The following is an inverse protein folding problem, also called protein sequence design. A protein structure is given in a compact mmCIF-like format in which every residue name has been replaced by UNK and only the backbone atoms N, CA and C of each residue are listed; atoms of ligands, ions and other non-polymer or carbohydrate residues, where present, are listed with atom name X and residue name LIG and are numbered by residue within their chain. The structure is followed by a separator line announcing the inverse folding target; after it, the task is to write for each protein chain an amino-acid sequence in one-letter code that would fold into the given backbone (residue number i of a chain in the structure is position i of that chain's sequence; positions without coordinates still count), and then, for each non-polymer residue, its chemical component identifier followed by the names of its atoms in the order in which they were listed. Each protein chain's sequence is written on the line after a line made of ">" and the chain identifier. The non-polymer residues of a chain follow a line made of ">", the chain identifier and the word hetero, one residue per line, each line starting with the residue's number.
data_IF_814872287364
#
_entry.id   IF_814872287364
#
_cell.length_a   1.000
_cell.length_b   1.000
_cell.length_c   1.000
_cell.angle_alpha   90.00
_cell.angle_beta   90.00
_cell.angle_gamma   90.00
#
_symmetry.space_group_name_H-M   'P 1'
#
loop_
_entity.id
_entity.type
_entity.pdbx_description
1 polymer ?
#
# COMPACT_ATOMS: atom_id res chain seq x y z
N UNK A 1 33.55 -3.74 -15.24
CA UNK A 1 34.62 -3.59 -13.91
C UNK A 1 35.34 -4.84 -13.58
N UNK A 2 34.55 -5.87 -13.98
CA UNK A 2 34.65 -7.36 -13.61
C UNK A 2 35.85 -7.97 -14.68
N UNK A 3 35.36 -7.33 -16.04
CA UNK A 3 36.05 -7.63 -17.06
C UNK A 3 38.01 -6.88 -17.13
N UNK A 4 37.95 -5.83 -16.95
CA UNK A 4 39.19 -5.30 -15.85
C UNK A 4 39.88 -5.64 -15.30
N UNK A 5 39.68 -6.10 -13.93
CA UNK A 5 40.15 -7.18 -12.83
C UNK A 5 40.52 -8.28 -13.39
N UNK A 6 39.73 -9.19 -14.04
CA UNK A 6 39.98 -10.42 -14.62
C UNK A 6 41.23 -10.48 -15.65
N UNK A 7 41.26 -9.17 -16.81
CA UNK A 7 42.22 -9.00 -17.70
C UNK A 7 44.02 -8.82 -16.75
N UNK A 8 43.84 -8.10 -15.52
CA UNK A 8 44.40 -7.40 -14.87
C UNK A 8 45.40 -9.11 -14.40
N UNK A 9 43.91 -10.13 -13.29
CA UNK A 9 44.59 -11.05 -12.79
C UNK A 9 45.38 -11.93 -13.59
N UNK A 10 44.51 -12.42 -15.35
CA UNK A 10 45.23 -13.16 -16.33
C UNK A 10 46.28 -12.56 -16.72
N UNK A 11 46.76 -11.27 -16.88
CA UNK A 11 48.35 -10.46 -17.03
C UNK A 11 49.06 -10.79 -16.07
N UNK A 12 49.01 -10.57 -14.98
CA UNK A 12 49.45 -11.11 -13.47
C UNK A 12 50.40 -12.33 -13.61
N UNK A 13 49.32 -13.25 -13.90
CA UNK A 13 49.52 -14.98 -14.18
C UNK A 13 50.27 -15.39 -15.08
N UNK A 14 50.28 -14.38 -16.13
CA UNK A 14 51.21 -14.97 -17.46
C UNK A 14 52.76 -14.15 -17.08
N UNK A 15 52.63 -12.48 -16.42
CA UNK A 15 53.57 -11.96 -15.99
C UNK A 15 54.37 -12.81 -14.85
N UNK A 16 53.83 -13.35 -13.73
CA UNK A 16 54.92 -14.35 -12.75
C UNK A 16 55.44 -15.65 -13.67
N UNK A 17 54.19 -15.85 -14.10
CA UNK A 17 54.75 -17.07 -14.52
C UNK A 17 56.14 -16.90 -15.49
N UNK A 18 56.08 -16.30 -16.74
CA UNK A 18 57.38 -15.40 -17.08
C UNK A 18 58.91 -15.32 -16.40
N UNK A 19 58.09 -14.73 -15.43
CA UNK A 19 59.16 -14.09 -14.25
C UNK A 19 59.91 -15.17 -13.97
N UNK A 20 59.12 -16.39 -13.54
CA UNK A 20 58.88 -17.04 -12.28
C UNK A 20 60.43 -18.06 -13.47
N UNK A 21 60.47 -18.44 -14.63
CA UNK A 21 60.77 -19.42 -15.82
C UNK A 21 62.31 -18.26 -15.86
N UNK A 22 62.34 -17.25 -16.11
CA UNK A 22 63.38 -16.32 -16.03
C UNK A 22 64.34 -16.29 -15.37
N UNK A 23 63.50 -16.08 -13.85
CA UNK A 23 64.52 -16.18 -12.42
C UNK A 23 65.19 -17.60 -12.16
N UNK A 24 64.37 -19.12 -12.54
CA UNK A 24 65.03 -20.13 -12.87
C UNK A 24 66.34 -19.94 -13.77
N UNK A 25 66.04 -19.79 -14.82
CA UNK A 25 66.88 -19.84 -16.24
C UNK A 25 68.37 -18.68 -14.80
N UNK A 26 68.38 -17.77 -14.66
CA UNK A 26 69.26 -16.81 -13.99
C UNK A 26 69.76 -17.00 -13.36
N UNK A 27 69.11 -17.81 -12.12
CA UNK A 27 69.71 -19.03 -10.87
C UNK A 27 70.34 -20.21 -11.58
N UNK A 28 69.99 -20.60 -12.54
CA UNK A 28 70.80 -21.74 -13.03
C UNK A 28 72.42 -21.20 -13.60
N UNK A 29 72.05 -20.44 -14.19
CA UNK A 29 72.95 -19.43 -14.65
C UNK A 29 74.20 -18.73 -14.19
N UNK A 30 73.72 -18.70 -12.92
CA UNK A 30 74.72 -17.88 -11.99
C UNK A 30 74.50 -16.25 -12.41
N UNK A 31 73.55 -15.87 -13.37
CA UNK A 31 73.57 -14.68 -14.04
C UNK A 31 72.73 -13.48 -12.97
N UNK A 32 73.02 -12.32 -12.85
CA UNK A 32 72.41 -11.15 -12.05
C UNK A 32 70.82 -11.36 -12.01
N UNK A 33 70.03 -11.63 -10.81
CA UNK A 33 68.51 -12.26 -10.54
C UNK A 33 68.25 -10.70 -10.00
N UNK A 34 68.39 -9.76 -10.01
CA UNK A 34 67.82 -8.42 -10.29
C UNK A 34 66.19 -7.88 -11.01
N UNK A 35 66.36 -8.44 -12.23
CA UNK A 35 65.68 -7.96 -13.31
C UNK A 35 64.65 -9.04 -12.95
N UNK A 36 64.80 -10.46 -13.05
CA UNK A 36 64.03 -11.26 -12.89
C UNK A 36 63.26 -11.37 -11.94
N UNK A 37 63.76 -11.04 -10.68
CA UNK A 37 63.18 -10.65 -9.19
C UNK A 37 62.22 -9.62 -9.37
N UNK A 38 62.39 -8.56 -10.40
CA UNK A 38 61.69 -7.56 -10.43
C UNK A 38 60.57 -8.03 -11.00
N UNK A 39 60.16 -8.81 -12.08
CA UNK A 39 58.96 -9.01 -12.85
C UNK A 39 58.25 -10.15 -11.71
N UNK A 40 59.13 -10.89 -11.32
CA UNK A 40 57.73 -11.75 -10.35
C UNK A 40 57.23 -11.00 -9.25
N UNK A 41 58.14 -10.09 -8.71
CA UNK A 41 57.46 -9.26 -7.56
C UNK A 41 56.06 -8.09 -8.49
N UNK A 42 56.48 -7.49 -9.51
CA UNK A 42 55.48 -7.45 -9.88
C UNK A 42 53.97 -8.02 -10.53
N UNK A 43 54.55 -9.23 -11.21
CA UNK A 43 53.30 -10.14 -10.99
C UNK A 43 52.46 -10.45 -10.07
N UNK A 44 53.15 -10.53 -9.25
CA UNK A 44 53.05 -10.71 -7.50
C UNK A 44 51.37 -9.62 -7.23
N UNK A 45 51.97 -8.66 -7.42
CA UNK A 45 51.35 -7.55 -6.73
C UNK A 45 50.47 -7.50 -7.54
N UNK A 46 50.01 -7.07 -9.47
CA UNK A 46 48.89 -6.98 -9.95
C UNK A 46 48.24 -8.23 -9.75
N UNK A 47 48.53 -9.89 -9.38
CA UNK A 47 47.23 -10.86 -9.08
C UNK A 47 47.07 -10.68 -7.85
N UNK A 48 47.63 -10.20 -6.48
CA UNK A 48 47.45 -9.57 -5.20
C UNK A 48 46.11 -8.47 -5.46
N UNK A 49 46.68 -7.68 -5.91
CA UNK A 49 45.71 -6.43 -5.94
C UNK A 49 44.38 -6.75 -6.86
N UNK A 50 44.23 -7.68 -8.00
CA UNK A 50 43.41 -8.19 -8.30
C UNK A 50 42.13 -9.24 -7.55
N UNK A 51 42.06 -9.72 -6.72
CA UNK A 51 41.92 -10.60 -5.79
C UNK A 51 41.50 -9.60 -4.17
N UNK A 52 42.06 -8.86 -4.04
CA UNK A 52 41.84 -7.37 -3.00
C UNK A 52 40.78 -6.87 -3.66
N UNK A 53 40.58 -6.33 -4.81
CA UNK A 53 39.46 -5.72 -5.24
C UNK A 53 38.43 -6.34 -5.24
N UNK A 54 38.41 -7.30 -5.95
CA UNK A 54 37.26 -8.32 -5.83
C UNK A 54 36.07 -8.37 -4.69
N UNK A 55 36.86 -8.90 -3.86
CA UNK A 55 36.45 -9.10 -2.22
C UNK A 55 36.07 -7.59 -1.84
N UNK A 56 36.51 -6.12 -1.74
CA UNK A 56 36.00 -5.33 -1.48
C UNK A 56 34.97 -4.88 -2.24
N UNK A 57 34.87 -5.05 -3.55
CA UNK A 57 33.50 -4.53 -4.58
C UNK A 57 32.28 -5.41 -4.19
N UNK A 58 32.55 -7.51 -3.71
CA UNK A 58 31.59 -7.87 -3.33
C UNK A 58 31.26 -7.60 -1.61
N UNK A 59 31.91 -6.88 -0.88
CA UNK A 59 31.45 -6.94 0.64
C UNK A 59 30.73 -5.59 0.75
N UNK A 60 31.12 -4.76 -0.04
CA UNK A 60 30.49 -3.39 -0.80
C UNK A 60 28.98 -3.11 -0.80
N UNK A 61 29.03 -4.15 -2.23
CA UNK A 61 28.00 -4.18 -2.38
C UNK A 61 26.74 -5.31 -2.17
N UNK A 62 27.31 -5.97 -1.11
CA UNK A 62 26.42 -7.39 -0.29
C UNK A 62 26.03 -5.83 1.31
N UNK A 63 26.74 -5.31 2.07
CA UNK A 63 26.29 -3.91 1.78
C UNK A 63 25.10 -2.87 1.77
N UNK A 64 25.38 -2.68 0.81
CA UNK A 64 24.35 -1.61 -0.35
C UNK A 64 23.08 -1.98 -0.04
N UNK A 65 23.68 -3.17 -0.78
CA UNK A 65 21.62 -4.29 -0.72
C UNK A 65 21.42 -4.33 0.48
N UNK A 66 21.72 -4.83 1.65
CA UNK A 66 21.58 -4.97 2.97
C UNK A 66 20.79 -3.57 3.41
N UNK A 67 21.46 -2.52 3.47
CA UNK A 67 21.12 -0.89 3.86
C UNK A 67 19.80 -0.96 2.76
N UNK A 68 19.88 -1.07 1.76
CA UNK A 68 18.37 -1.07 0.59
C UNK A 68 17.58 -2.09 1.23
N UNK A 69 17.50 -3.13 1.44
CA UNK A 69 16.41 -3.80 2.45
C UNK A 69 16.06 -3.33 3.22
N UNK A 70 17.17 -2.72 3.97
CA UNK A 70 16.68 -2.52 5.91
C UNK A 70 15.77 -1.18 5.38
N UNK A 71 15.83 -0.39 4.38
CA UNK A 71 15.13 0.86 4.09
C UNK A 71 14.00 0.45 3.80
N UNK A 72 13.67 -0.39 2.88
CA UNK A 72 12.17 -1.14 2.53
C UNK A 72 12.01 -1.72 3.38
N UNK A 73 12.16 -2.69 4.18
CA UNK A 73 11.06 -2.82 5.50
C UNK A 73 11.20 -1.71 6.56
N UNK A 74 11.88 -0.48 6.83
CA UNK A 74 11.29 0.30 7.40
C UNK A 74 10.08 0.88 6.54
N UNK A 75 10.19 1.55 5.66
CA UNK A 75 9.31 1.90 4.82
C UNK A 75 8.14 1.33 5.16
N UNK A 76 8.15 -0.16 4.75
CA UNK A 76 6.74 -1.21 4.80
C UNK A 76 6.37 -0.91 5.67
N UNK A 77 7.39 -0.96 7.26
CA UNK A 77 7.06 -0.89 8.49
C UNK A 77 5.74 0.11 8.58
N UNK A 78 6.19 1.46 8.47
CA UNK A 78 5.63 2.81 8.36
C UNK A 78 4.51 2.91 7.79
N UNK A 79 4.31 2.12 5.88
CA UNK A 79 3.17 2.56 5.53
C UNK A 79 2.24 1.19 5.96
N UNK A 80 2.15 0.15 6.89
CA UNK A 80 1.94 -0.50 7.41
C UNK A 80 1.00 -0.04 8.64
N UNK A 81 2.25 1.05 9.21
CA UNK A 81 1.54 2.02 10.64
C UNK A 81 0.06 2.96 10.16
N UNK A 82 0.97 3.67 9.30
CA UNK A 82 -0.03 4.58 8.64
C UNK A 82 -1.78 3.88 7.81
N UNK A 83 -1.68 2.57 7.48
CA UNK A 83 -2.61 1.59 6.98
C UNK A 83 -3.68 1.41 8.52
N UNK A 84 -2.64 0.80 9.15
CA UNK A 84 -3.80 0.52 10.70
C UNK A 84 -4.25 1.71 11.41
N UNK A 85 -4.02 2.70 11.47
CA UNK A 85 -4.70 3.74 11.90
C UNK A 85 -5.20 4.68 11.38
N UNK A 86 -5.42 4.47 10.07
CA UNK A 86 -6.35 5.11 9.13
C UNK A 86 -7.51 4.00 8.97
N UNK A 87 -7.28 3.01 9.01
CA UNK A 87 -8.25 1.52 8.81
C UNK A 87 -9.15 1.74 10.15
N UNK A 88 -8.12 2.31 11.42
CA UNK A 88 -9.29 2.19 12.44
C UNK A 88 -10.26 3.82 12.48
N UNK A 89 -9.21 4.76 12.09
CA UNK A 89 -10.52 5.88 11.74
C UNK A 89 -11.31 5.80 10.75
N UNK A 90 -11.18 5.21 9.80
CA UNK A 90 -12.05 5.31 9.06
C UNK A 90 -13.31 3.95 9.35
N UNK A 91 -13.01 2.68 10.10
CA UNK A 91 -14.15 1.89 10.90
C UNK A 91 -14.98 2.94 12.23
N UNK A 92 -14.15 3.65 13.12
CA UNK A 92 -14.87 4.90 13.32
C UNK A 92 -15.72 5.67 12.64
N UNK A 93 -15.31 6.35 11.41
CA UNK A 93 -16.36 7.02 10.93
C UNK A 93 -17.61 6.39 10.03
N UNK A 94 -17.31 5.47 9.86
CA UNK A 94 -18.36 4.13 8.82
C UNK A 94 -19.23 4.19 10.32
N UNK A 95 -18.89 3.17 11.41
CA UNK A 95 -20.41 3.55 11.90
C UNK A 95 -21.17 4.62 12.22
N UNK A 96 -20.56 5.93 12.74
CA UNK A 96 -21.39 6.84 12.77
C UNK A 96 -22.01 6.96 11.69
N UNK A 97 -21.50 7.42 10.35
CA UNK A 97 -22.58 7.42 8.93
C UNK A 97 -23.38 6.08 9.00
N UNK A 98 -23.08 5.14 9.42
CA UNK A 98 -23.91 3.80 9.56
C UNK A 98 -25.16 4.43 10.35
N UNK A 99 -24.80 4.68 11.78
CA UNK A 99 -25.91 4.93 12.35
C UNK A 99 -26.95 6.69 12.07
N UNK A 100 -26.36 7.56 11.82
CA UNK A 100 -26.76 8.44 10.67
C UNK A 100 -27.67 8.23 9.67
N UNK A 101 -27.56 7.48 8.86
CA UNK A 101 -28.01 6.67 8.11
C UNK A 101 -29.39 6.14 8.19
N UNK A 102 -29.15 5.35 9.27
CA UNK A 102 -30.31 4.51 9.49
C UNK A 102 -31.18 5.75 10.52
N UNK A 103 -30.67 6.23 11.05
CA UNK A 103 -31.58 7.35 11.24
C UNK A 103 -32.26 7.92 10.36
N UNK A 104 -32.16 8.16 9.23
CA UNK A 104 -32.31 8.82 8.43
C UNK A 104 -33.08 8.38 7.42
N UNK A 105 -32.83 7.23 7.42
CA UNK A 105 -33.94 6.20 6.45
C UNK A 105 -34.88 5.78 7.34
N UNK A 106 -34.85 6.03 8.85
CA UNK A 106 -36.34 5.48 9.44
C UNK A 106 -36.92 7.24 9.46
N UNK A 107 -36.33 8.31 9.67
CA UNK A 107 -37.04 9.68 9.20
C UNK A 107 -37.94 9.74 7.76
N UNK A 108 -37.64 8.95 7.06
CA UNK A 108 -37.97 9.12 5.51
C UNK A 108 -38.59 8.01 5.73
N UNK A 109 -38.83 7.21 5.95
CA UNK A 109 -39.91 6.30 6.13
C UNK A 109 -41.42 6.84 6.93
N UNK A 110 -41.40 7.17 7.92
CA UNK A 110 -42.02 7.82 8.84
C UNK A 110 -42.71 8.82 7.84
N UNK A 111 -41.97 9.54 7.66
CA UNK A 111 -42.29 10.97 6.30
C UNK A 111 -43.16 10.42 5.65
N UNK A 112 -42.64 9.46 4.85
CA UNK A 112 -43.52 8.84 3.74
C UNK A 112 -44.98 7.75 4.23
N UNK A 113 -45.01 7.60 5.23
CA UNK A 113 -46.03 7.35 5.92
C UNK A 113 -47.63 8.76 6.13
N UNK A 114 -46.61 9.48 7.07
CA UNK A 114 -47.31 10.39 7.43
C UNK A 114 -48.07 11.22 6.15
N UNK A 115 -47.44 11.35 5.05
CA UNK A 115 -47.72 12.50 3.64
C UNK A 115 -48.60 11.24 3.47
N UNK A 116 -48.52 10.10 3.48
CA UNK A 116 -49.97 9.18 2.69
C UNK A 116 -51.10 8.47 3.69
N UNK A 117 -51.13 9.07 5.10
CA UNK A 117 -51.91 8.83 5.71
C UNK A 117 -52.94 10.95 6.13
N UNK A 118 -51.91 11.32 6.18
CA UNK A 118 -52.89 13.06 5.82
C UNK A 118 -53.68 13.22 4.34
N UNK A 119 -53.04 12.89 3.79
CA UNK A 119 -53.78 13.33 2.42
C UNK A 119 -53.74 12.23 1.28
N UNK A 120 -54.27 11.03 1.24
CA UNK A 120 -54.37 9.51 1.21
C UNK A 120 -54.59 9.79 -0.75
N UNK A 121 -56.12 10.85 -1.16
CA UNK A 121 -56.43 11.41 -2.35
C UNK A 121 -55.95 12.43 -3.38
N UNK A 122 -54.73 13.02 -2.53
CA UNK A 122 -54.59 13.78 -3.00
C UNK A 122 -52.67 13.89 -2.91
N UNK A 123 -52.26 12.35 -2.45
CA UNK A 123 -50.93 12.05 -2.52
C UNK A 123 -49.61 12.59 -3.66
N UNK A 124 -49.40 13.10 -3.07
CA UNK A 124 -47.92 13.86 -4.46
C UNK A 124 -46.36 13.09 -3.72
N UNK A 125 -46.01 12.48 -4.63
CA UNK A 125 -44.49 11.26 -3.90
C UNK A 125 -43.53 12.37 -4.35
N UNK A 126 -43.27 13.76 -5.63
CA UNK A 126 -42.04 14.56 -5.40
C UNK A 126 -42.20 15.76 -4.29
N UNK A 127 -43.84 16.44 -4.07
CA UNK A 127 -44.18 16.71 -3.19
C UNK A 127 -43.20 16.15 -1.99
N UNK A 128 -43.65 14.98 -1.63
CA UNK A 128 -43.23 14.29 -0.35
C UNK A 128 -41.56 13.94 0.13
N UNK A 129 -40.99 13.76 -1.33
CA UNK A 129 -39.81 13.80 -1.42
C UNK A 129 -38.96 15.09 -1.81
N UNK A 130 -39.18 16.43 -2.22
CA UNK A 130 -39.24 17.54 -1.66
C UNK A 130 -38.72 18.35 -0.25
N UNK A 131 -40.23 18.01 0.71
CA UNK A 131 -40.70 17.95 1.66
C UNK A 131 -40.04 17.44 2.48
N UNK A 132 -38.97 15.94 2.79
CA UNK A 132 -38.02 15.15 3.48
C UNK A 132 -37.05 15.92 3.23
N UNK A 133 -36.60 15.74 2.04
CA UNK A 133 -35.00 16.48 1.56
C UNK A 133 -35.27 17.61 2.43
N UNK A 134 -36.02 18.61 2.29
CA UNK A 134 -35.84 19.47 2.82
C UNK A 134 -35.64 19.74 4.11
N UNK A 135 -36.79 19.01 4.74
CA UNK A 135 -36.92 18.84 6.53
C UNK A 135 -35.57 18.17 7.52
N UNK A 136 -34.67 17.39 6.13
CA UNK A 136 -33.27 16.82 6.88
C UNK A 136 -31.89 17.23 6.23
N UNK A 137 -32.17 18.25 5.51
CA UNK A 137 -31.08 18.87 4.95
C UNK A 137 -30.11 18.86 5.68
N UNK A 138 -30.00 19.20 6.65
CA UNK A 138 -28.32 19.36 7.82
C UNK A 138 -27.65 18.21 7.65
N UNK A 139 -28.88 16.93 7.99
CA UNK A 139 -28.59 15.48 8.23
C UNK A 139 -28.09 14.91 6.69
N UNK A 140 -28.81 15.26 5.66
CA UNK A 140 -27.89 14.70 4.63
C UNK A 140 -27.03 15.42 4.32
N UNK A 141 -26.16 16.87 4.53
CA UNK A 141 -25.47 17.64 4.36
C UNK A 141 -24.13 16.34 4.98
N UNK A 142 -24.53 16.44 6.43
CA UNK A 142 -23.63 15.55 6.98
C UNK A 142 -23.58 14.38 7.06
N UNK A 143 -24.27 13.49 6.54
CA UNK A 143 -23.89 11.94 5.55
C UNK A 143 -22.96 12.38 4.73
N UNK A 144 -22.98 13.48 3.68
CA UNK A 144 -22.26 13.56 2.19
C UNK A 144 -21.01 13.65 2.73
N UNK A 145 -20.87 14.57 3.50
CA UNK A 145 -19.60 15.10 4.12
C UNK A 145 -18.92 14.10 4.82
N UNK A 146 -19.71 13.28 5.57
CA UNK A 146 -18.96 12.03 5.87
C UNK A 146 -18.73 11.18 4.95
N UNK A 147 -19.28 10.88 4.34
CA UNK A 147 -18.84 10.26 2.86
C UNK A 147 -17.90 10.32 2.13
N UNK A 148 -17.67 12.14 1.97
CA UNK A 148 -16.37 11.86 1.54
C UNK A 148 -14.90 12.41 2.31
N UNK A 149 -15.48 12.02 3.73
CA UNK A 149 -14.08 11.77 4.49
C UNK A 149 -14.06 10.50 4.17
N UNK A 150 -14.86 9.25 4.17
CA UNK A 150 -14.16 8.32 4.36
C UNK A 150 -13.88 7.63 2.51
N UNK A 151 -14.08 8.75 1.57
CA UNK A 151 -13.39 8.46 0.68
C UNK A 151 -11.89 8.43 0.42
N UNK A 152 -11.54 9.57 1.59
CA UNK A 152 -10.25 10.14 1.81
C UNK A 152 -9.26 9.33 2.30
N UNK A 153 -9.90 8.70 3.86
CA UNK A 153 -9.61 7.64 4.37
C UNK A 153 -9.08 6.37 3.41
N UNK A 154 -10.18 5.64 2.33
CA UNK A 154 -10.18 5.07 1.55
C UNK A 154 -8.70 4.75 0.60
N UNK A 155 -8.61 6.63 0.48
CA UNK A 155 -7.44 6.97 -0.49
C UNK A 155 -5.88 7.09 0.16
N UNK A 156 -5.76 7.42 1.33
CA UNK A 156 -4.52 7.22 2.02
C UNK A 156 -4.98 5.52 2.81
N UNK A 157 -5.40 4.47 2.47
CA UNK A 157 -5.69 2.84 2.68
C UNK A 157 -4.97 2.50 1.37
N UNK A 158 -5.21 3.09 0.38
CA UNK A 158 -4.91 2.93 -1.01
C UNK A 158 -3.29 2.82 -1.24
N UNK A 159 -2.57 4.09 -0.70
CA UNK A 159 -1.30 4.61 -0.62
C UNK A 159 -0.44 3.94 -0.17
N UNK A 160 -0.85 3.56 0.77
CA UNK A 160 -0.22 2.85 2.17
C UNK A 160 -0.25 1.40 2.25
N UNK A 161 -0.77 0.30 1.11
CA UNK A 161 -1.33 -0.78 0.90
C UNK A 161 0.03 -1.61 0.74
N UNK A 162 0.68 -2.66 1.43
CA UNK A 162 1.53 -3.24 1.24
C UNK A 162 1.49 -4.80 1.00
N UNK A 163 0.07 -5.04 1.02
CA UNK A 163 -0.08 -6.43 0.63
C UNK A 163 -0.44 -6.79 2.08
N UNK A 164 -0.39 -6.69 3.00
CA UNK A 164 -0.20 -7.20 4.53
C UNK A 164 -2.09 -7.26 4.59
N UNK A 165 -2.56 -6.11 4.97
CA UNK A 165 -4.06 -6.31 4.84
C UNK A 165 -5.00 -6.30 3.69
N UNK A 166 -5.82 -6.98 3.91
CA UNK A 166 -7.29 -6.75 2.88
C UNK A 166 -7.61 -5.37 2.43
N UNK A 167 -7.17 -4.70 1.75
CA UNK A 167 -8.25 -3.51 1.27
C UNK A 167 -9.30 -3.60 0.81
N UNK A 168 -9.19 -4.44 -0.28
CA UNK A 168 -10.32 -4.76 -0.68
C UNK A 168 -11.72 -4.64 0.13
N UNK A 169 -11.92 -5.14 1.16
CA UNK A 169 -12.93 -5.19 2.08
C UNK A 169 -13.21 -3.95 2.65
N UNK A 170 -12.08 -3.23 2.81
CA UNK A 170 -12.75 -1.67 2.73
C UNK A 170 -12.89 -0.73 1.55
N UNK A 171 -12.47 -0.83 0.42
CA UNK A 171 -13.01 -0.61 -0.31
C UNK A 171 -14.83 -0.77 -0.60
N UNK A 172 -14.77 -2.38 -0.27
CA UNK A 172 -15.93 -2.84 -0.67
C UNK A 172 -17.35 -2.01 0.49
N UNK A 173 -17.00 -2.04 1.98
CA UNK A 173 -17.44 -1.51 3.09
C UNK A 173 -17.72 0.03 2.52
N UNK A 174 -16.99 0.77 2.03
CA UNK A 174 -17.00 2.05 1.28
C UNK A 174 -18.14 2.30 0.35
N UNK A 175 -17.82 0.95 -0.69
CA UNK A 175 -19.26 1.06 -2.02
C UNK A 175 -20.66 0.66 -1.09
N UNK A 176 -20.52 -0.28 -0.39
CA UNK A 176 -21.86 -0.22 0.50
C UNK A 176 -22.50 0.97 1.40
N UNK A 177 -21.66 1.30 1.86
CA UNK A 177 -22.35 2.67 2.93
C UNK A 177 -22.34 3.59 2.09
N UNK A 178 -21.61 4.27 0.90
CA UNK A 178 -21.88 5.19 0.15
C UNK A 178 -23.69 4.85 -0.61
N UNK A 179 -23.58 3.15 -0.70
CA UNK A 179 -24.87 2.77 -1.42
C UNK A 179 -26.53 3.21 -0.59
N UNK A 180 -26.13 2.66 0.75
CA UNK A 180 -27.16 3.17 1.80
C UNK A 180 -27.41 4.34 1.88
N UNK A 181 -26.17 5.24 2.16
CA UNK A 181 -26.29 6.57 2.34
C UNK A 181 -27.09 7.63 1.22
N UNK A 182 -26.53 7.39 -0.56
CA UNK A 182 -27.21 7.54 -0.93
C UNK A 182 -28.82 7.44 -1.46
N UNK A 183 -29.68 6.17 -1.03
CA UNK A 183 -30.68 6.11 -0.51
C UNK A 183 -31.47 6.58 0.40
N UNK A 184 -30.98 7.48 1.50
CA UNK A 184 -31.73 7.68 2.70
C UNK A 184 -31.47 9.11 2.43
N UNK A 185 -30.55 9.88 1.54
CA UNK A 185 -29.82 11.19 1.18
C UNK A 185 -30.75 11.92 0.00
N UNK A 186 -31.32 10.99 -0.83
CA UNK A 186 -31.39 10.83 -1.99
C UNK A 186 -32.86 10.17 -2.23
N UNK A 187 -33.96 10.10 -1.70
CA UNK A 187 -34.79 9.11 -1.23
C UNK A 187 -35.86 9.16 -2.94
N UNK A 188 -36.17 7.99 -3.65
CA UNK A 188 -36.63 8.21 -4.83
C UNK A 188 -37.44 6.71 -5.67
N UNK A 189 -38.48 6.93 -6.09
CA UNK A 189 -39.52 5.71 -6.43
C UNK A 189 -40.84 5.76 -5.36
N UNK A 190 -40.67 4.32 -4.74
CA UNK A 190 -41.75 4.44 -4.16
C UNK A 190 -41.70 4.08 -2.70
N UNK A 191 -42.81 4.49 -2.02
CA UNK A 191 -42.85 3.82 -0.42
C UNK A 191 -42.60 2.30 -0.20
N UNK A 192 -42.99 1.80 -1.24
CA UNK A 192 -43.41 0.09 -0.89
C UNK A 192 -41.50 -0.05 -1.26
N UNK A 193 -41.04 -0.06 -2.28
CA UNK A 193 -39.54 0.09 -2.68
C UNK A 193 -38.41 0.25 -2.15
N UNK A 194 -38.60 1.56 -1.38
CA UNK A 194 -37.96 1.90 -0.08
C UNK A 194 -37.19 1.49 0.81
N UNK A 195 -38.41 0.52 1.65
CA UNK A 195 -38.44 0.03 2.87
C UNK A 195 -37.25 -1.57 2.85
N UNK A 196 -37.71 -2.14 1.38
CA UNK A 196 -36.86 -2.82 1.51
C UNK A 196 -35.54 -2.98 1.02
N UNK A 197 -35.58 -2.12 0.10
CA UNK A 197 -34.01 -1.53 -0.24
C UNK A 197 -32.71 -1.34 0.62
N UNK A 198 -33.30 -0.48 1.56
CA UNK A 198 -32.95 0.00 3.13
C UNK A 198 -32.55 -0.96 3.46
N UNK A 199 -33.56 -2.06 4.31
CA UNK A 199 -32.90 -3.14 4.65
C UNK A 199 -32.18 -4.10 4.22
N UNK A 200 -31.73 -4.55 2.83
CA UNK A 200 -30.91 -4.83 2.52
C UNK A 200 -29.70 -4.20 2.38
N UNK A 201 -29.30 -3.02 2.20
CA UNK A 201 -28.33 -2.26 2.22
C UNK A 201 -28.20 -2.04 3.59
N UNK A 202 -28.80 -1.91 4.99
CA UNK A 202 -28.43 -1.60 5.93
C UNK A 202 -27.81 -3.26 6.46
N UNK A 203 -28.28 -4.74 5.49
CA UNK A 203 -27.62 -5.86 5.80
C UNK A 203 -26.24 -5.90 5.23
N UNK A 204 -26.52 -5.18 3.99
CA UNK A 204 -25.21 -5.24 3.54
C UNK A 204 -23.78 -4.42 4.36
N UNK A 205 -24.29 -3.28 4.62
CA UNK A 205 -23.77 -2.06 5.59
C UNK A 205 -23.12 -2.82 6.55
N UNK A 206 -24.19 -3.54 7.68
CA UNK A 206 -23.55 -4.36 9.03
C UNK A 206 -22.73 -5.58 8.82
N UNK A 207 -22.86 -6.09 7.50
CA UNK A 207 -21.88 -7.08 6.80
C UNK A 207 -20.25 -6.75 7.07
N UNK A 208 -20.62 -5.76 6.22
CA UNK A 208 -19.44 -5.14 6.28
C UNK A 208 -17.90 -4.22 6.80
N UNK A 209 -18.86 -3.76 7.59
CA UNK A 209 -18.03 -3.25 9.48
C UNK A 209 -18.03 -4.57 9.70
N UNK A 210 -18.80 -5.71 10.31
CA UNK A 210 -17.40 -7.01 10.67
C UNK A 210 -16.78 -7.69 9.94
N UNK A 211 -16.54 -7.35 8.85
CA UNK A 211 -15.55 -7.41 7.82
C UNK A 211 -13.76 -7.11 8.23
N UNK A 212 -14.44 -5.83 8.18
CA UNK A 212 -13.11 -4.66 8.43
C UNK A 212 -13.27 -4.06 9.58
N UNK A 213 -13.76 -4.51 10.66
CA UNK A 213 -13.64 -4.38 12.33
C UNK A 213 -12.68 -5.68 12.23
N UNK A 214 -12.70 -7.20 12.11
CA UNK A 214 -11.62 -7.95 11.97
C UNK A 214 -10.55 -8.22 11.80
N UNK A 215 -10.47 -6.82 10.46
CA UNK A 215 -9.25 -6.50 10.30
C UNK A 215 -7.80 -5.31 10.96
N UNK A 216 -9.00 -4.25 11.52
CA UNK A 216 -8.58 -3.08 12.52
C UNK A 216 -8.29 -3.74 13.68
N UNK A 217 -8.29 -5.11 14.34
CA UNK A 217 -8.45 -5.78 16.11
C UNK A 217 -7.19 -6.73 15.44
N UNK A 218 -6.52 -6.83 14.54
CA UNK A 218 -5.36 -7.90 14.25
C UNK A 218 -4.19 -6.34 14.32
#
# INVERSE_FOLDING_TARGET
>A
METFLAFTFLGGLIVLLVGAIIFFIDYAQKREKKKSLTIVVVGMALTVLSFGGEALIIQHNTKVAQVRKDELLVEKKKKDKKFKNTASDLLAKYYVIWGDSEDLGNSVNKDWENAIDDDPEGFDVEKTIDDIENKNDDKITAINDGIDELDTYLDILKKNDTGRYNYKDFEKANDNISTLSDLVTSPSGSYSSFGTKFSDDDDAVSKSFDDIQKIVEQ
#
